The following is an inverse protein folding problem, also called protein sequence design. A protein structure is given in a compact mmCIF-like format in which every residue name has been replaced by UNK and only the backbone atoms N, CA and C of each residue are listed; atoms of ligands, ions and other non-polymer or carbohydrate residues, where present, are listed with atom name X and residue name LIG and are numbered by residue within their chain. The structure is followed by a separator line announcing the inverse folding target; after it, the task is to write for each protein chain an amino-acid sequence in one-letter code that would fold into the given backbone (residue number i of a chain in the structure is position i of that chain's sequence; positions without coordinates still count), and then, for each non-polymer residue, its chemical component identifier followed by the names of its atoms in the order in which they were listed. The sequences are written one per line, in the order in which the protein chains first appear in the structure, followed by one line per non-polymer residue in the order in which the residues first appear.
data_IF_625929515707
#
_entry.id   IF_625929515707
#
_cell.length_a   1.000
_cell.length_b   1.000
_cell.length_c   1.000
_cell.angle_alpha   90.00
_cell.angle_beta   90.00
_cell.angle_gamma   90.00
#
_symmetry.space_group_name_H-M   'P 1'
#
loop_
_entity.id
_entity.type
_entity.pdbx_description
1 polymer ?
#
# COMPACT_ATOMS: atom_id res chain seq x y z
N UNK A 1 0.12 2.66 14.84
CA UNK A 1 0.40 1.54 13.90
C UNK A 1 -0.03 0.28 14.17
N UNK A 2 -0.78 -0.22 13.28
CA UNK A 2 -1.85 -1.73 13.61
C UNK A 2 -1.44 -2.09 12.39
N UNK A 3 -0.48 -3.65 12.63
CA UNK A 3 -0.14 -4.46 11.87
C UNK A 3 -0.96 -5.87 11.46
N UNK A 4 -1.80 -6.02 10.63
CA UNK A 4 -2.35 -7.56 10.38
C UNK A 4 -1.83 -8.26 9.25
N UNK A 5 -2.17 -9.55 9.42
CA UNK A 5 -1.96 -10.40 7.88
C UNK A 5 -3.14 -11.36 7.47
N UNK A 6 -3.19 -11.16 6.36
CA UNK A 6 -4.31 -12.09 5.34
C UNK A 6 -3.56 -13.06 4.56
N UNK A 7 -3.67 -13.96 4.91
CA UNK A 7 -2.57 -14.93 4.17
C UNK A 7 -1.20 -14.47 3.77
N UNK A 8 -0.63 -13.87 2.34
CA UNK A 8 0.50 -13.70 2.50
C UNK A 8 0.89 -11.98 2.36
N UNK A 9 -0.82 -11.30 2.86
CA UNK A 9 -0.75 -9.37 2.58
C UNK A 9 -0.61 -9.12 3.92
N UNK A 10 0.24 -8.13 4.36
CA UNK A 10 0.26 -7.21 5.06
C UNK A 10 -0.48 -5.99 5.14
N UNK A 11 -1.60 -5.77 6.11
CA UNK A 11 -2.01 -4.80 6.02
C UNK A 11 -1.77 -3.88 7.34
N UNK A 12 -1.21 -2.62 6.59
CA UNK A 12 -1.38 -1.67 7.74
C UNK A 12 -1.64 -0.55 8.12
N UNK A 13 -2.15 -0.18 8.84
CA UNK A 13 -3.35 0.80 9.20
C UNK A 13 -2.82 2.14 10.34
N UNK A 14 -2.75 3.12 9.85
CA UNK A 14 -2.60 4.53 10.50
C UNK A 14 -3.70 4.48 11.23
N UNK A 15 -3.57 4.19 12.70
CA UNK A 15 -4.07 4.50 13.62
C UNK A 15 -3.93 6.22 14.47
N UNK A 16 -3.13 6.34 15.59
CA UNK A 16 -2.92 7.64 16.05
C UNK A 16 -1.86 8.50 16.09
N UNK A 17 -1.15 7.75 14.86
CA UNK A 17 0.25 8.55 14.25
C UNK A 17 -0.39 9.43 13.28
N UNK A 18 0.49 10.55 13.21
CA UNK A 18 0.82 11.49 11.75
C UNK A 18 1.11 10.81 11.47
N UNK A 19 0.50 11.04 9.90
CA UNK A 19 1.05 10.67 8.58
C UNK A 19 2.21 10.84 8.02
N UNK A 20 3.47 11.92 8.89
CA UNK A 20 4.83 11.61 8.51
C UNK A 20 5.03 10.41 9.43
N UNK A 21 5.29 10.54 10.84
CA UNK A 21 5.36 9.67 11.36
C UNK A 21 5.20 7.93 11.23
N UNK A 22 4.03 7.70 10.87
CA UNK A 22 4.01 7.17 10.06
C UNK A 22 4.24 6.15 8.95
N UNK A 23 4.42 6.97 8.17
CA UNK A 23 5.56 6.88 6.99
C UNK A 23 7.08 6.12 7.30
N UNK A 24 7.79 6.91 8.56
CA UNK A 24 8.77 7.15 8.81
C UNK A 24 8.97 5.69 9.75
N UNK A 25 7.91 4.85 10.64
CA UNK A 25 7.84 3.42 10.95
C UNK A 25 7.97 2.68 10.17
N UNK A 26 6.94 3.28 9.10
CA UNK A 26 6.60 1.71 8.15
C UNK A 26 7.93 1.58 7.60
N UNK A 27 8.49 2.90 6.88
CA UNK A 27 9.79 2.89 5.91
C UNK A 27 10.95 1.81 6.95
N UNK A 28 10.94 1.80 8.20
CA UNK A 28 11.83 0.86 8.94
C UNK A 28 11.84 -0.16 9.01
N UNK A 29 10.18 -0.79 8.72
CA UNK A 29 9.88 -2.09 8.81
C UNK A 29 9.40 -2.23 7.23
N UNK A 30 9.58 -2.08 6.09
CA UNK A 30 9.50 -2.38 5.07
C UNK A 30 10.16 -3.70 4.86
N UNK A 31 11.50 -3.44 5.40
CA UNK A 31 12.11 -4.89 5.51
C UNK A 31 11.54 -6.07 6.10
N UNK A 32 10.53 -6.06 6.67
CA UNK A 32 9.74 -7.42 6.90
C UNK A 32 8.78 -8.07 6.39
N UNK A 33 8.24 -6.95 5.01
CA UNK A 33 7.49 -7.16 4.32
C UNK A 33 7.75 -7.34 2.47
N UNK A 34 9.29 -7.79 2.25
CA UNK A 34 9.61 -7.64 1.03
C UNK A 34 8.99 -9.15 0.11
N UNK A 35 8.49 -9.74 1.07
CA UNK A 35 7.49 -11.18 -0.10
C UNK A 35 6.12 -11.45 0.52
N UNK A 36 5.55 -9.52 0.62
CA UNK A 36 4.17 -9.75 1.17
C UNK A 36 3.92 -8.59 0.28
N UNK A 37 2.28 -8.97 -0.18
CA UNK A 37 1.58 -7.95 -0.91
C UNK A 37 1.50 -7.01 0.71
N UNK A 38 1.33 -5.70 -0.10
CA UNK A 38 1.27 -4.61 1.09
C UNK A 38 -0.44 -4.01 0.64
N UNK A 39 -0.87 -3.38 1.79
CA UNK A 39 -1.65 -2.41 2.25
C UNK A 39 -1.79 -1.42 3.11
N UNK A 40 -1.49 -0.38 2.42
CA UNK A 40 -1.73 0.72 3.67
C UNK A 40 -3.17 1.09 3.78
N UNK A 41 -3.07 1.30 4.93
CA UNK A 41 -4.80 1.88 5.16
C UNK A 41 -4.70 3.38 6.03
N UNK A 42 -4.84 4.36 5.05
CA UNK A 42 -4.58 5.83 5.43
C UNK A 42 -5.67 6.39 6.30
N UNK A 43 -5.48 7.15 7.34
CA UNK A 43 -6.67 7.99 8.04
C UNK A 43 -6.80 9.00 7.63
N UNK A 44 -5.49 9.93 7.09
CA UNK A 44 -5.50 11.07 6.71
C UNK A 44 -4.38 11.14 5.66
N UNK A 45 -4.46 12.33 4.90
CA UNK A 45 -3.41 12.23 3.82
C UNK A 45 -2.69 13.90 3.18
N UNK A 46 -1.87 13.78 3.26
CA UNK A 46 -1.49 15.39 2.83
C UNK A 46 -0.80 15.17 1.39
N UNK A 47 -1.01 16.36 0.48
CA UNK A 47 0.05 16.23 -0.65
C UNK A 47 1.70 16.62 -0.81
N UNK A 48 2.18 16.97 0.44
CA UNK A 48 3.02 16.96 1.08
C UNK A 48 4.67 15.42 1.04
N UNK A 49 3.20 14.49 1.25
CA UNK A 49 4.06 13.03 2.02
C UNK A 49 3.17 12.42 0.47
N UNK A 50 3.16 12.82 -0.57
CA UNK A 50 2.69 11.79 -1.91
C UNK A 50 3.87 11.38 -2.45
N UNK A 51 5.25 12.19 -2.97
CA UNK A 51 6.46 11.56 -3.24
C UNK A 51 6.64 10.29 -2.70
N UNK A 52 6.83 10.53 -1.34
CA UNK A 52 7.31 9.29 -0.03
C UNK A 52 6.73 7.93 -0.34
N UNK A 53 5.25 8.31 -0.56
CA UNK A 53 4.68 7.19 -0.86
C UNK A 53 4.63 6.48 -2.20
N UNK A 54 5.10 7.65 -3.22
CA UNK A 54 5.20 6.84 -4.56
C UNK A 54 6.53 6.01 -4.45
N UNK A 55 7.53 6.47 -3.32
CA UNK A 55 8.60 5.60 -3.33
C UNK A 55 8.82 4.38 -3.47
N UNK A 56 8.01 4.49 -2.04
CA UNK A 56 7.71 3.30 -1.27
C UNK A 56 7.09 2.31 -2.24
N UNK A 57 5.96 2.77 -2.85
CA UNK A 57 5.15 1.61 -3.84
C UNK A 57 6.20 1.48 -4.98
N UNK A 58 7.23 2.28 -5.58
CA UNK A 58 8.18 1.96 -6.44
C UNK A 58 8.86 0.55 -5.83
N UNK A 59 9.78 0.91 -5.06
CA UNK A 59 10.27 -0.21 -4.31
C UNK A 59 9.86 -1.24 -3.79
N UNK A 60 8.72 -0.84 -3.55
CA UNK A 60 8.02 -2.41 -3.30
C UNK A 60 7.74 -3.45 -4.57
N UNK A 61 7.34 -2.60 -5.52
CA UNK A 61 6.76 -2.72 -6.87
C UNK A 61 7.96 -3.95 -7.47
N UNK A 62 8.71 -3.34 -7.80
CA UNK A 62 9.99 -3.55 -7.75
C UNK A 62 10.55 -5.06 -7.49
N UNK A 63 10.06 -5.63 -6.25
CA UNK A 63 10.05 -6.79 -5.80
C UNK A 63 9.15 -8.10 -6.08
N UNK A 64 8.05 -7.35 -7.37
CA UNK A 64 7.20 -8.36 -7.67
C UNK A 64 6.21 -8.05 -6.88
N UNK A 65 6.09 -7.51 -5.71
CA UNK A 65 4.58 -7.32 -5.09
C UNK A 65 3.61 -6.21 -5.39
N UNK A 66 2.44 -6.40 -4.58
CA UNK A 66 1.66 -5.36 -5.12
C UNK A 66 1.33 -4.62 -4.23
N UNK A 67 1.26 -3.26 -4.27
CA UNK A 67 1.43 -1.72 -2.78
C UNK A 67 0.23 -1.40 -3.12
N UNK A 68 -0.49 -1.00 -2.63
CA UNK A 68 -1.99 -0.43 -2.34
C UNK A 68 -2.24 0.04 -1.43
N UNK A 69 -2.86 1.30 -1.69
CA UNK A 69 -3.17 2.74 -0.46
C UNK A 69 -4.58 2.53 -0.49
N UNK A 70 -5.51 2.53 0.98
CA UNK A 70 -6.90 2.71 1.15
C UNK A 70 -7.11 4.32 1.87
N UNK A 71 -7.39 5.04 0.67
CA UNK A 71 -7.83 6.17 1.38
C UNK A 71 -8.84 7.23 0.57
N UNK A 72 -10.02 7.66 1.20
CA UNK A 72 -10.74 8.19 0.78
C UNK A 72 -10.38 9.44 0.26
N UNK A 73 -9.38 9.99 0.60
CA UNK A 73 -8.99 11.50 0.41
C UNK A 73 -8.74 11.54 -0.73
N UNK A 74 -7.49 10.47 -1.29
CA UNK A 74 -6.69 10.47 -2.73
C UNK A 74 -7.15 10.11 -3.84
N UNK A 75 -7.50 10.03 -4.71
CA UNK A 75 -7.95 9.77 -5.97
C UNK A 75 -6.98 9.22 -6.93
N UNK A 76 -7.96 7.83 -7.10
CA UNK A 76 -6.80 7.17 -7.90
C UNK A 76 -6.30 7.73 -9.67
N UNK A 77 -6.96 8.60 -10.10
CA UNK A 77 -7.47 9.38 -11.42
C UNK A 77 -5.68 10.51 -11.51
N UNK A 78 -5.44 10.73 -10.21
CA UNK A 78 -4.01 11.95 -9.98
C UNK A 78 -2.83 10.81 -10.02
N UNK A 79 -3.02 9.75 -9.90
CA UNK A 79 -1.77 9.06 -10.15
C UNK A 79 -1.83 8.14 -11.01
N UNK A 80 -2.74 7.69 -12.07
CA UNK A 80 -2.39 7.20 -12.85
C UNK A 80 -2.00 5.63 -12.57
N UNK A 81 -0.57 4.26 -12.91
CA UNK A 81 -0.20 3.90 -12.70
C UNK A 81 1.01 3.59 -11.88
N UNK A 82 1.26 4.83 -11.44
CA UNK A 82 2.45 4.82 -10.49
C UNK A 82 1.99 4.88 -8.81
N UNK A 83 0.46 4.86 -9.04
CA UNK A 83 0.60 4.39 -7.22
C UNK A 83 -1.43 3.70 -7.51
N UNK A 84 -1.79 2.82 -6.75
CA UNK A 84 -2.21 2.02 -6.65
C UNK A 84 -3.15 2.96 -5.26
N UNK A 85 -4.40 3.85 -5.61
CA UNK A 85 -5.24 3.96 -4.83
C UNK A 85 -6.69 3.25 -4.66
N UNK A 86 -7.20 2.62 -3.71
CA UNK A 86 -8.91 2.55 -3.68
C UNK A 86 -9.42 2.78 -2.40
N UNK A 87 -11.08 3.24 -2.10
CA UNK A 87 -11.47 3.54 -1.31
C UNK A 87 -12.12 2.91 0.06
N UNK A 88 -11.67 1.69 -0.09
CA UNK A 88 -12.04 0.23 0.67
C UNK A 88 -11.00 -0.72 1.07
N UNK A 89 -10.99 -1.15 1.87
CA UNK A 89 -9.92 -2.55 2.22
C UNK A 89 -10.59 -3.44 1.32
N UNK A 90 -12.25 -3.84 1.04
CA UNK A 90 -12.55 -4.72 0.24
C UNK A 90 -11.84 -3.96 -0.97
N UNK A 91 -12.08 -3.26 -1.97
CA UNK A 91 -11.58 -3.20 -2.71
C UNK A 91 -9.44 -3.23 -3.44
N UNK A 92 -8.95 -2.59 -2.29
CA UNK A 92 -7.68 -3.28 -2.25
C UNK A 92 -7.35 -4.65 -1.77
N UNK A 93 -8.40 -5.57 -1.16
CA UNK A 93 -8.27 -7.06 -1.44
C UNK A 93 -8.46 -8.00 -2.80
N UNK A 94 -9.15 -6.96 -3.89
CA UNK A 94 -10.01 -7.52 -4.96
C UNK A 94 -8.79 -7.35 -5.74
N UNK A 95 -8.12 -5.94 -5.80
CA UNK A 95 -6.59 -5.65 -6.25
C UNK A 95 -5.59 -6.73 -6.44
N UNK A 96 -5.66 -7.23 -5.21
CA UNK A 96 -4.50 -7.48 -4.96
C UNK A 96 -4.85 -9.31 -5.44
N UNK A 97 -5.86 -9.91 -4.88
CA UNK A 97 -6.48 -10.86 -5.57
C UNK A 97 -6.43 -11.25 -7.64
N UNK A 98 -6.80 -10.45 -8.05
CA UNK A 98 -6.47 -10.15 -9.38
C UNK A 98 -5.05 -10.14 -9.75
N UNK A 99 -4.18 -9.14 -9.49
CA UNK A 99 -2.65 -9.42 -9.64
C UNK A 99 -1.79 -10.89 -9.32
N UNK A 100 -2.29 -11.87 -7.91
CA UNK A 100 -2.27 -12.90 -7.49
C UNK A 100 -2.53 -14.13 -8.82
N UNK A 101 -3.75 -13.56 -9.53
CA UNK A 101 -3.86 -14.44 -10.75
C UNK A 101 -3.21 -14.07 -11.87
N UNK A 102 -3.07 -12.98 -12.18
CA UNK A 102 -2.09 -12.96 -13.05
C UNK A 102 -0.91 -13.03 -13.17
N UNK A 103 -0.01 -13.05 -11.96
CA UNK A 103 1.38 -13.82 -11.67
C UNK A 103 0.78 -15.53 -11.79
N UNK A 104 -0.17 -16.15 -11.51
CA UNK A 104 -0.14 -17.04 -11.40
C UNK A 104 -0.15 -17.67 -12.97
N UNK A 105 -0.36 -16.98 -13.90
CA UNK A 105 -0.80 -17.32 -15.37
C UNK A 105 0.66 -16.43 -15.73
N UNK A 106 1.70 -16.34 -15.28
CA UNK A 106 2.51 -15.71 -15.92
C UNK A 106 2.69 -14.49 -16.72
N UNK A 107 1.93 -13.62 -16.29
CA UNK A 107 1.94 -12.49 -16.95
C UNK A 107 2.45 -11.32 -16.22
#
# INVERSE_FOLDING_TARGET
MIINQHNSTAIITQDKTSLPEFLKKFSVLHERFKTNDVILVLKDTSSDYIDQLLALSETHRHLNYAFVVVSTQLDQDDFEDDLVVVPSLQEAHDYIEMELMQRDLGF
#
